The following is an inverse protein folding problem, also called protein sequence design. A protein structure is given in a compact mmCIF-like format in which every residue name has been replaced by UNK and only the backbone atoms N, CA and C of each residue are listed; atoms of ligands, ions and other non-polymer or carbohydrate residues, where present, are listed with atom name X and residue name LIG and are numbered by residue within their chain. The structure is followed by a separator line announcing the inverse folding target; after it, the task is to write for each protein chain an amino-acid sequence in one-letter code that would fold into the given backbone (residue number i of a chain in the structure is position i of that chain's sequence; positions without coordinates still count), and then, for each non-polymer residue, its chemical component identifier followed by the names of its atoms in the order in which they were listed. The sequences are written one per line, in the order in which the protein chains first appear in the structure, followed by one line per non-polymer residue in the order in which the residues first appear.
data_IF_995704652137
#
_entry.id   IF_995704652137
#
_cell.length_a   1.000
_cell.length_b   1.000
_cell.length_c   1.000
_cell.angle_alpha   90.00
_cell.angle_beta   90.00
_cell.angle_gamma   90.00
#
_symmetry.space_group_name_H-M   'P 1'
#
loop_
_entity.id
_entity.type
_entity.pdbx_description
1 polymer ?
#
# COMPACT_ATOMS: atom_id res chain seq x y z
N UNK A 1 14.93 11.98 -20.23
CA UNK A 1 14.93 11.68 -18.37
C UNK A 1 13.84 12.02 -17.49
N UNK A 2 13.07 13.02 -17.83
CA UNK A 2 11.90 13.53 -17.87
C UNK A 2 10.51 12.88 -17.26
N UNK A 3 10.40 11.98 -18.37
CA UNK A 3 8.83 11.22 -18.76
C UNK A 3 8.87 9.66 -17.82
N UNK A 4 10.02 9.02 -17.44
CA UNK A 4 10.39 8.08 -16.48
C UNK A 4 10.04 8.87 -14.75
N UNK A 5 10.79 9.72 -14.35
CA UNK A 5 10.98 10.54 -13.15
C UNK A 5 9.58 10.83 -12.92
N UNK A 6 9.28 12.26 -14.02
CA UNK A 6 7.69 12.35 -13.48
C UNK A 6 6.71 11.56 -13.12
N UNK A 7 6.70 10.20 -14.11
CA UNK A 7 5.91 8.71 -13.95
C UNK A 7 5.90 8.13 -12.44
N UNK A 8 7.30 8.17 -12.44
CA UNK A 8 7.68 7.65 -11.08
C UNK A 8 6.98 8.57 -9.80
N UNK A 9 7.10 10.29 -9.76
CA UNK A 9 7.11 11.03 -9.01
C UNK A 9 5.39 10.82 -8.64
N UNK A 10 4.47 11.07 -10.01
CA UNK A 10 3.05 10.62 -9.76
C UNK A 10 2.56 9.35 -9.37
N UNK A 11 3.20 8.43 -9.39
CA UNK A 11 2.49 7.23 -9.26
C UNK A 11 3.24 7.07 -7.52
N UNK A 12 4.35 7.42 -7.18
CA UNK A 12 4.92 7.58 -5.53
C UNK A 12 3.56 8.89 -4.36
N UNK A 13 3.24 9.61 -5.38
CA UNK A 13 2.63 10.49 -5.15
C UNK A 13 1.67 9.99 -4.38
N UNK A 14 0.72 8.85 -5.19
CA UNK A 14 -0.53 8.20 -4.76
C UNK A 14 -0.75 7.14 -4.40
N UNK A 15 0.46 6.49 -4.26
CA UNK A 15 0.26 5.81 -2.93
C UNK A 15 0.36 6.14 -1.74
N UNK A 16 1.40 7.23 -1.42
CA UNK A 16 1.67 8.18 -0.26
C UNK A 16 0.14 8.95 0.09
N UNK A 17 -0.50 9.52 -0.46
CA UNK A 17 -1.64 9.74 -0.35
C UNK A 17 -2.57 8.53 -0.06
N UNK A 18 -2.82 8.13 -0.81
CA UNK A 18 -4.14 6.85 -0.73
C UNK A 18 -3.26 6.29 0.30
N UNK A 19 -2.04 5.78 0.76
CA UNK A 19 -1.76 5.16 2.31
C UNK A 19 -2.55 5.72 3.27
N UNK A 20 -2.02 7.28 3.25
CA UNK A 20 -2.04 7.96 4.44
C UNK A 20 -3.74 8.63 4.66
N UNK A 21 -3.99 8.60 3.63
CA UNK A 21 -5.61 8.62 3.52
C UNK A 21 -6.39 7.26 4.17
N UNK A 22 -5.71 6.15 3.72
CA UNK A 22 -6.09 5.37 4.70
C UNK A 22 -5.99 5.16 6.08
N UNK A 23 -5.00 5.57 6.60
CA UNK A 23 -4.50 5.70 8.09
C UNK A 23 -5.22 7.14 8.63
N UNK A 24 -6.24 8.21 7.67
CA UNK A 24 -6.32 9.48 8.63
C UNK A 24 -7.84 8.78 9.11
N UNK A 25 -8.01 9.64 10.21
CA UNK A 25 -9.69 9.22 10.65
C UNK A 25 -10.74 10.11 9.88
N UNK A 26 -10.20 11.51 9.10
CA UNK A 26 -11.15 12.42 8.56
C UNK A 26 -11.57 12.13 7.56
N UNK A 27 -11.22 10.71 6.73
CA UNK A 27 -11.37 10.60 5.56
C UNK A 27 -12.65 9.40 5.33
N UNK A 28 -13.35 9.88 6.94
CA UNK A 28 -15.19 9.26 6.81
C UNK A 28 -16.12 9.96 7.14
N UNK A 29 -17.02 9.32 6.85
CA UNK A 29 -18.53 10.04 6.71
C UNK A 29 -18.89 9.78 8.38
N UNK A 30 -19.04 11.04 9.04
CA UNK A 30 -18.88 11.98 10.28
C UNK A 30 -17.97 11.67 11.13
N UNK A 31 -16.13 12.16 11.07
CA UNK A 31 -15.54 11.69 11.52
C UNK A 31 -16.01 12.05 13.20
N UNK A 32 -16.10 10.89 14.08
CA UNK A 32 -15.78 11.11 15.32
C UNK A 32 -14.15 11.36 16.00
N UNK A 33 -14.17 11.69 17.29
CA UNK A 33 -13.15 12.26 17.76
C UNK A 33 -11.60 11.18 17.48
N UNK A 34 -10.86 12.64 17.25
CA UNK A 34 -9.31 12.17 16.54
C UNK A 34 -8.45 10.70 17.43
N UNK A 35 -8.91 10.02 16.99
CA UNK A 35 -8.53 8.22 17.24
C UNK A 35 -7.16 7.82 16.30
N UNK A 36 -6.45 8.93 16.18
CA UNK A 36 -5.50 8.58 14.65
C UNK A 36 -4.36 7.44 15.27
N UNK A 37 -3.91 7.63 16.45
CA UNK A 37 -3.12 6.46 17.00
C UNK A 37 -3.64 4.88 17.66
N UNK A 38 -5.35 4.76 17.67
CA UNK A 38 -5.46 3.51 17.80
C UNK A 38 -5.75 2.17 16.66
N UNK A 39 -5.82 1.18 17.17
CA UNK A 39 -5.98 0.46 16.63
C UNK A 39 -7.69 0.02 16.07
N UNK A 40 -8.04 0.49 14.77
CA UNK A 40 -9.09 0.83 14.13
C UNK A 40 -9.67 -0.70 13.68
N UNK A 41 -9.50 -1.72 12.98
CA UNK A 41 -9.44 -2.57 12.69
C UNK A 41 -8.86 -3.95 13.19
N UNK A 42 -10.10 -5.18 13.46
CA UNK A 42 -9.28 -6.32 14.15
C UNK A 42 -9.62 -7.19 12.79
N UNK A 43 -8.57 -8.05 13.22
CA UNK A 43 -8.91 -9.42 12.99
C UNK A 43 -9.53 -10.58 13.34
N UNK A 44 -10.60 -11.44 13.35
CA UNK A 44 -11.58 -12.23 14.24
C UNK A 44 -11.77 -13.72 13.81
N UNK A 45 -11.65 -14.61 14.35
CA UNK A 45 -12.01 -15.60 14.11
C UNK A 45 -13.30 -16.03 13.79
N UNK A 46 -13.61 -16.50 12.97
CA UNK A 46 -15.13 -16.31 12.86
C UNK A 46 -16.01 -17.15 13.55
N UNK A 47 -15.47 -18.49 13.92
CA UNK A 47 -15.96 -19.53 14.90
C UNK A 47 -15.86 -19.06 15.56
N UNK A 48 -14.87 -18.41 16.74
CA UNK A 48 -15.52 -18.15 17.89
C UNK A 48 -15.69 -16.41 18.74
N UNK A 49 -15.98 -15.80 17.18
CA UNK A 49 -15.51 -14.24 17.16
C UNK A 49 -14.62 -13.41 18.33
N UNK A 50 -13.48 -14.16 18.78
CA UNK A 50 -12.30 -13.61 19.12
C UNK A 50 -11.17 -13.15 18.65
N UNK A 51 -10.65 -12.12 18.92
CA UNK A 51 -9.59 -10.72 18.18
C UNK A 51 -8.69 -11.78 18.14
N UNK A 52 -8.44 -11.52 17.04
CA UNK A 52 -6.60 -12.08 16.53
C UNK A 52 -5.76 -10.96 16.19
N UNK A 53 -4.53 -11.45 16.26
CA UNK A 53 -2.95 -10.66 16.75
C UNK A 53 -2.58 -11.28 15.62
N UNK A 54 -2.32 -10.87 13.87
CA UNK A 54 -2.07 -11.01 13.20
C UNK A 54 -0.34 -10.29 12.81
N UNK A 55 0.42 -11.64 12.76
CA UNK A 55 2.11 -10.78 11.86
C UNK A 55 2.97 -11.45 12.81
N UNK A 56 2.76 -12.06 14.16
CA UNK A 56 4.00 -12.95 14.67
C UNK A 56 4.41 -14.32 14.06
N UNK A 57 3.43 -14.81 13.45
CA UNK A 57 3.58 -16.31 12.75
C UNK A 57 4.52 -16.43 11.42
N UNK A 58 5.01 -17.69 10.74
CA UNK A 58 5.38 -17.55 9.59
C UNK A 58 3.86 -18.17 8.54
N UNK A 59 3.92 -18.20 7.65
CA UNK A 59 2.97 -18.65 6.35
C UNK A 59 2.61 -19.91 6.89
N UNK A 60 2.51 -20.69 7.79
CA UNK A 60 2.36 -21.98 7.54
C UNK A 60 0.81 -21.79 7.63
N UNK A 61 0.36 -23.04 6.71
CA UNK A 61 -1.09 -22.48 5.59
C UNK A 61 -2.38 -23.58 6.77
N UNK A 62 -2.42 -22.08 7.57
CA UNK A 62 -3.89 -21.76 8.24
C UNK A 62 -5.02 -22.09 7.94
N UNK A 63 -6.11 -23.06 7.40
CA UNK A 63 -6.75 -22.28 6.65
C UNK A 63 -8.06 -21.82 7.17
N UNK A 64 -8.29 -21.50 8.82
CA UNK A 64 -8.87 -20.49 9.27
C UNK A 64 -9.99 -19.48 8.45
N UNK A 65 -11.12 -19.59 8.58
CA UNK A 65 -11.53 -18.69 7.93
C UNK A 65 -11.89 -17.51 9.41
N UNK A 66 -11.45 -16.05 8.66
CA UNK A 66 -11.39 -15.04 9.40
C UNK A 66 -11.88 -13.62 8.87
N UNK A 67 -12.23 -12.69 9.38
CA UNK A 67 -13.47 -11.25 9.23
C UNK A 67 -12.81 -10.13 9.54
N UNK A 68 -11.79 -9.09 9.17
CA UNK A 68 -11.51 -7.77 9.35
C UNK A 68 -12.90 -7.10 9.84
N UNK A 69 -13.24 -6.65 10.92
CA UNK A 69 -14.00 -6.01 11.56
C UNK A 69 -13.52 -4.92 12.09
N UNK A 70 -14.18 -3.55 11.83
CA UNK A 70 -14.34 -2.01 12.34
C UNK A 70 -13.98 -2.44 13.81
N UNK A 71 -13.15 -1.28 15.22
CA UNK A 71 -13.20 -2.03 16.73
C UNK A 71 -14.41 -0.86 16.64
N UNK A 72 -14.84 0.08 15.79
CA UNK A 72 -16.02 1.46 16.44
C UNK A 72 -17.25 0.43 16.44
N UNK A 73 -17.90 0.50 16.87
CA UNK A 73 -19.43 0.24 16.81
C UNK A 73 -20.30 1.42 16.45
N UNK A 74 -20.12 1.28 15.12
CA UNK A 74 -20.89 2.53 14.67
C UNK A 74 -22.59 2.03 14.19
N UNK A 75 -23.85 2.90 14.97
CA UNK A 75 -25.08 2.50 14.85
C UNK A 75 -25.69 2.46 13.69
N UNK A 76 -25.14 1.64 13.15
CA UNK A 76 -26.27 1.58 10.88
C UNK A 76 -25.99 0.27 11.44
N UNK A 77 -27.42 0.16 11.52
CA UNK A 77 -28.51 -0.96 11.41
C UNK A 77 -28.37 -1.56 9.83
N UNK A 78 -27.48 -2.31 9.12
CA UNK A 78 -27.08 -2.51 7.89
C UNK A 78 -27.78 -3.89 7.80
N UNK A 79 -27.86 -4.37 6.35
CA UNK A 79 -28.11 -5.76 6.24
C UNK A 79 -26.74 -6.38 6.22
N UNK A 80 -26.83 -7.54 6.54
CA UNK A 80 -25.20 -8.67 6.25
C UNK A 80 -24.96 -8.58 5.19
N UNK A 81 -23.52 -8.12 5.31
CA UNK A 81 -22.95 -7.76 3.59
C UNK A 81 -23.66 -6.75 3.08
N UNK A 82 -23.66 -5.93 3.77
CA UNK A 82 -23.61 -4.39 3.38
C UNK A 82 -23.78 -3.07 4.22
N UNK A 83 -23.02 -3.40 5.27
CA UNK A 83 -22.79 -2.19 6.67
C UNK A 83 -21.63 -1.81 6.68
N UNK A 84 -21.08 -0.94 7.02
CA UNK A 84 -19.13 0.29 7.47
C UNK A 84 -18.82 -0.32 7.39
N UNK A 85 -19.19 -2.09 8.30
CA UNK A 85 -18.17 -2.94 9.62
C UNK A 85 -16.91 -4.16 8.57
N UNK A 86 -17.52 -3.47 6.95
CA UNK A 86 -16.55 -4.45 6.01
C UNK A 86 -15.62 -3.64 5.33
N UNK A 87 -14.25 -3.62 5.91
CA UNK A 87 -13.42 -3.61 4.73
C UNK A 87 -12.85 -4.00 3.10
N UNK A 88 -13.60 -5.34 3.07
CA UNK A 88 -13.59 -6.10 2.70
C UNK A 88 -15.05 -6.30 1.90
N UNK A 89 -15.07 -6.18 0.32
CA UNK A 89 -16.14 -6.85 -0.01
C UNK A 89 -16.55 -8.45 -0.22
N UNK A 90 -16.32 -9.18 0.63
CA UNK A 90 -16.41 -10.48 1.50
C UNK A 90 -16.83 -10.85 2.86
N UNK A 91 -17.82 -12.02 3.32
CA UNK A 91 -17.96 -11.77 4.24
C UNK A 91 -16.66 -12.56 5.21
N UNK A 92 -15.54 -13.45 4.34
CA UNK A 92 -14.54 -14.07 5.31
C UNK A 92 -13.49 -13.66 4.35
N UNK A 93 -12.18 -14.11 4.85
CA UNK A 93 -11.37 -14.60 3.63
C UNK A 93 -10.17 -15.69 4.68
N UNK A 94 -9.35 -16.35 3.55
CA UNK A 94 -8.40 -17.49 4.81
C UNK A 94 -7.22 -16.48 5.58
N UNK A 95 -6.91 -17.19 6.83
CA UNK A 95 -6.39 -16.49 7.48
C UNK A 95 -5.00 -16.15 7.25
N UNK A 96 -4.11 -16.67 5.71
CA UNK A 96 -3.01 -16.40 4.95
C UNK A 96 -3.34 -14.96 3.85
N UNK A 97 -4.60 -15.00 3.40
CA UNK A 97 -4.70 -13.62 2.74
C UNK A 97 -5.12 -11.75 4.26
N UNK A 98 -5.27 -12.51 5.48
CA UNK A 98 -5.62 -11.85 6.23
C UNK A 98 -4.36 -11.29 6.81
N UNK A 99 -3.44 -12.31 6.82
CA UNK A 99 -1.92 -12.64 7.20
C UNK A 99 -0.82 -11.61 6.44
N UNK A 100 -1.08 -11.42 5.17
CA UNK A 100 -1.01 -10.65 4.07
C UNK A 100 -1.48 -9.20 4.29
N UNK A 101 -2.66 -9.00 4.24
CA UNK A 101 -3.05 -8.08 4.31
C UNK A 101 -2.64 -7.23 5.49
N UNK A 102 -2.27 -7.72 7.12
CA UNK A 102 -2.01 -6.52 7.71
C UNK A 102 -0.13 -6.57 7.59
N UNK A 103 0.83 -7.38 7.06
CA UNK A 103 2.18 -6.64 6.69
C UNK A 103 1.87 -6.02 5.31
N UNK A 104 1.03 -5.72 4.78
CA UNK A 104 0.98 -4.41 4.24
C UNK A 104 0.12 -3.39 4.27
N UNK A 105 -0.17 -3.14 5.67
CA UNK A 105 -0.60 -1.79 6.03
C UNK A 105 -0.37 -0.54 5.93
N UNK A 106 -1.01 0.39 5.79
CA UNK A 106 -0.76 1.70 5.24
C UNK A 106 0.61 2.30 5.61
N UNK A 107 0.71 2.39 6.84
CA UNK A 107 2.01 3.08 7.83
C UNK A 107 3.53 2.39 6.71
N UNK A 108 3.61 0.66 6.56
CA UNK A 108 4.50 0.58 6.29
C UNK A 108 4.40 1.08 4.81
N UNK A 109 2.98 0.82 3.65
CA UNK A 109 3.82 1.71 2.04
C UNK A 109 3.89 3.22 2.32
N UNK A 110 3.42 3.64 3.56
CA UNK A 110 4.43 5.05 3.45
C UNK A 110 5.79 4.94 3.27
N UNK A 111 6.32 3.87 4.49
CA UNK A 111 7.90 4.04 4.71
C UNK A 111 8.49 3.63 3.30
N UNK A 112 7.40 2.37 2.63
CA UNK A 112 8.33 1.96 1.87
C UNK A 112 8.28 3.04 0.29
N UNK A 113 7.30 3.71 0.27
CA UNK A 113 7.03 5.02 -0.83
C UNK A 113 8.32 6.00 -0.36
N UNK A 114 8.77 6.49 0.90
CA UNK A 114 9.50 7.45 1.29
C UNK A 114 10.97 6.50 0.99
N UNK A 115 11.23 5.30 1.36
CA UNK A 115 12.50 4.55 0.47
C UNK A 115 12.47 4.99 -0.99
N UNK A 116 11.80 4.34 -1.68
CA UNK A 116 11.45 5.06 -3.27
C UNK A 116 11.75 6.04 -3.48
N UNK A 117 11.52 7.10 -2.79
CA UNK A 117 11.21 8.56 -3.02
C UNK A 117 13.20 8.86 -2.90
N UNK A 118 13.61 8.44 -1.87
CA UNK A 118 15.10 8.56 -2.09
C UNK A 118 15.86 7.78 -2.46
N UNK A 119 15.38 6.59 -3.04
CA UNK A 119 16.38 5.95 -4.20
C UNK A 119 15.96 6.80 -5.52
N UNK A 120 14.68 7.34 -5.67
CA UNK A 120 14.28 8.24 -7.20
C UNK A 120 15.49 9.11 -7.17
N UNK A 121 15.62 10.03 -5.89
CA UNK A 121 16.22 11.67 -5.85
C UNK A 121 17.62 10.87 -6.37
N UNK A 122 18.03 10.09 -5.59
CA UNK A 122 19.66 10.00 -5.69
C UNK A 122 19.94 9.65 -7.06
N UNK A 123 18.84 8.43 -8.06
CA UNK A 123 19.24 7.96 -8.96
C UNK A 123 18.41 9.10 -10.18
N UNK A 124 18.28 10.40 -9.92
CA UNK A 124 18.17 11.63 -10.97
C UNK A 124 18.85 12.42 -10.96
N UNK A 125 20.21 12.69 -9.82
CA UNK A 125 20.68 13.50 -9.57
C UNK A 125 22.03 13.87 -11.30
N UNK A 126 21.85 14.68 -12.50
CA UNK A 126 22.29 14.90 -13.36
C UNK A 126 23.40 16.05 -13.05
N UNK A 127 24.64 15.56 -13.73
CA UNK A 127 25.59 16.46 -14.05
C UNK A 127 25.89 16.92 -15.52
N UNK A 128 24.43 16.10 -16.06
CA UNK A 128 24.79 17.13 -18.10
C UNK A 128 25.59 15.72 -18.71
N UNK A 129 26.15 14.79 -17.93
CA UNK A 129 27.12 13.67 -18.88
C UNK A 129 26.01 12.48 -19.23
N UNK A 130 24.75 12.79 -18.90
CA UNK A 130 24.28 11.51 -19.42
C UNK A 130 24.40 10.55 -19.22
N UNK A 131 24.66 9.90 -17.82
CA UNK A 131 25.06 8.91 -16.84
C UNK A 131 24.91 9.13 -15.82
N UNK A 132 24.00 8.22 -14.94
CA UNK A 132 23.41 8.21 -13.62
C UNK A 132 24.29 8.36 -12.48
N UNK A 133 24.50 9.54 -11.76
CA UNK A 133 25.75 9.40 -10.71
C UNK A 133 25.81 8.18 -9.50
N UNK A 134 24.79 8.09 -9.35
CA UNK A 134 24.80 6.75 -8.23
C UNK A 134 25.13 5.32 -8.64
N UNK A 135 25.16 5.19 -10.03
CA UNK A 135 25.11 3.41 -10.67
C UNK A 135 25.94 3.51 -11.84
N UNK A 136 26.35 5.02 -12.35
CA UNK A 136 27.78 5.15 -13.10
C UNK A 136 26.96 4.39 -14.64
N UNK A 137 25.63 4.18 -14.84
CA UNK A 137 24.72 3.57 -16.24
C UNK A 137 24.49 4.85 -16.60
N UNK A 138 24.93 4.79 -18.86
CA UNK A 138 24.32 5.22 -19.28
C UNK A 138 22.83 5.64 -19.14
N UNK A 139 21.85 6.71 -19.08
CA UNK A 139 20.86 6.99 -18.81
C UNK A 139 20.11 6.89 -20.55
N UNK A 140 19.23 6.11 -20.65
CA UNK A 140 18.26 5.97 -21.68
C UNK A 140 16.88 6.15 -21.61
N UNK A 141 16.14 6.57 -22.80
CA UNK A 141 14.98 6.47 -22.69
C UNK A 141 14.04 6.89 -21.21
N UNK A 142 15.03 7.80 -20.56
CA UNK A 142 14.46 8.00 -19.05
C UNK A 142 14.64 7.93 -17.88
N UNK A 143 15.54 7.05 -17.67
CA UNK A 143 16.44 6.32 -16.43
C UNK A 143 17.28 5.53 -16.67
N UNK A 144 18.17 5.48 -15.50
CA UNK A 144 18.98 4.03 -15.34
C UNK A 144 18.26 2.91 -14.93
N UNK A 145 18.79 1.51 -15.30
CA UNK A 145 18.34 0.16 -14.80
C UNK A 145 17.43 0.52 -13.50
N UNK A 146 17.62 1.07 -12.17
CA UNK A 146 17.16 1.23 -10.82
C UNK A 146 15.54 1.85 -11.13
N UNK A 147 15.72 2.88 -12.24
CA UNK A 147 14.42 3.75 -11.96
C UNK A 147 13.38 2.85 -12.93
N UNK A 148 14.02 1.97 -14.07
CA UNK A 148 13.04 1.32 -14.81
C UNK A 148 12.92 0.08 -14.03
N UNK A 149 13.56 -0.23 -12.98
CA UNK A 149 13.06 -1.50 -12.36
C UNK A 149 12.01 -0.89 -10.72
N UNK A 150 11.90 0.18 -10.66
CA UNK A 150 11.14 1.28 -9.61
C UNK A 150 10.06 1.58 -10.08
N UNK A 151 9.73 1.22 -11.38
CA UNK A 151 8.67 1.42 -12.38
C UNK A 151 7.65 0.01 -12.57
N UNK A 152 8.57 -1.33 -12.63
CA UNK A 152 8.03 -2.39 -12.97
C UNK A 152 6.62 -2.83 -12.04
N UNK A 153 6.40 -2.19 -11.10
CA UNK A 153 4.69 -2.43 -9.79
C UNK A 153 3.98 -1.78 -10.77
N UNK A 154 4.63 -0.85 -11.12
CA UNK A 154 3.23 0.02 -12.55
C UNK A 154 3.19 -0.55 -13.79
N UNK A 155 3.94 -1.47 -14.19
CA UNK A 155 3.49 -1.94 -15.25
C UNK A 155 1.76 -2.10 -16.40
N UNK A 156 0.49 -2.32 -15.05
CA UNK A 156 -0.37 -2.11 -15.71
C UNK A 156 -0.75 -1.20 -16.09
N UNK A 157 -0.29 -0.12 -15.72
CA UNK A 157 -0.51 1.29 -15.21
C UNK A 157 -0.61 1.90 -17.31
N UNK A 158 -1.92 2.30 -17.45
CA UNK A 158 -1.92 3.25 -18.90
C UNK A 158 -1.15 3.57 -19.04
N UNK A 159 -0.42 4.94 -18.25
CA UNK A 159 0.60 5.78 -18.65
C UNK A 159 1.83 5.01 -18.92
N UNK A 160 2.29 3.87 -18.54
CA UNK A 160 3.61 3.01 -18.49
C UNK A 160 3.85 2.52 -20.02
N UNK A 161 5.29 2.99 -19.89
CA UNK A 161 5.52 2.94 -21.25
C UNK A 161 6.57 1.32 -21.85
N UNK A 162 6.14 0.33 -22.74
CA UNK A 162 6.61 -0.91 -22.44
C UNK A 162 8.36 -0.50 -22.72
N UNK A 163 9.14 0.49 -23.25
CA UNK A 163 10.31 0.89 -23.22
C UNK A 163 10.66 0.69 -22.37
N UNK A 164 10.50 1.21 -20.49
CA UNK A 164 10.56 1.30 -19.52
C UNK A 164 10.69 -0.32 -19.01
N UNK A 165 10.27 -1.33 -19.39
CA UNK A 165 10.81 -2.43 -18.82
C UNK A 165 11.77 -3.06 -19.65
N UNK A 166 12.71 -3.73 -18.12
CA UNK A 166 14.10 -4.28 -17.93
C UNK A 166 13.77 -5.55 -18.61
#
# INVERSE_FOLDING_TARGET
MHDLVEFLRARLLEDDDTARWAADHRSRPHPGPDDSGRERWHWIDLSTGERLRLGQRPMDHIEREVSLRSVNTYLLRSRPGAGPHYVLDVSWVKEGVALHIARHDPARVVAEVEVKRRLLDLHTRSNGTGVCQACGESVREGGCTTLRLLAMPYADHPAYRKTWKV
#
